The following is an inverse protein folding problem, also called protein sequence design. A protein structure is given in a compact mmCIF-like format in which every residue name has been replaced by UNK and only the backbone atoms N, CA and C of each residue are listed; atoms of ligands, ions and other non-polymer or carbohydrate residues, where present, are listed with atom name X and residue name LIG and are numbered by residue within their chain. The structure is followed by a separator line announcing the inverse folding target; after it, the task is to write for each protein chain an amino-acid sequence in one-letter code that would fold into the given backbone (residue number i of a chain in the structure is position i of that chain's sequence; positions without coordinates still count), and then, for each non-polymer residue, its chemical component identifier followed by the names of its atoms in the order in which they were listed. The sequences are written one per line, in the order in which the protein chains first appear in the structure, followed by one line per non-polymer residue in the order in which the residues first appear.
data_IF_902342897258
#
_entry.id   IF_902342897258
#
_cell.length_a   1.000
_cell.length_b   1.000
_cell.length_c   1.000
_cell.angle_alpha   90.00
_cell.angle_beta   90.00
_cell.angle_gamma   90.00
#
_symmetry.space_group_name_H-M   'P 1'
#
loop_
_entity.id
_entity.type
_entity.pdbx_description
1 polymer ?
#
# COMPACT_ATOMS: atom_id res chain seq x y z
N UNK A 1 -19.68 -24.82 13.24
CA UNK A 1 -18.89 -24.21 12.11
C UNK A 1 -18.08 -25.77 11.21
N UNK A 2 -18.84 -25.89 10.04
CA UNK A 2 -18.28 -27.15 9.31
C UNK A 2 -17.34 -26.78 8.55
N UNK A 3 -16.15 -27.85 7.98
CA UNK A 3 -15.33 -27.49 7.10
C UNK A 3 -15.52 -26.51 5.96
N UNK A 4 -16.80 -26.62 5.06
CA UNK A 4 -17.35 -25.90 4.29
C UNK A 4 -17.82 -24.49 4.77
N UNK A 5 -18.07 -24.22 5.64
CA UNK A 5 -18.23 -23.18 6.26
C UNK A 5 -17.18 -22.00 6.21
N UNK A 6 -15.88 -22.47 7.08
CA UNK A 6 -14.99 -22.11 7.05
C UNK A 6 -13.93 -21.81 5.90
N UNK A 7 -14.41 -22.57 4.98
CA UNK A 7 -14.01 -22.17 3.26
C UNK A 7 -14.45 -21.17 2.57
N UNK A 8 -16.02 -21.05 3.01
CA UNK A 8 -16.68 -20.21 2.52
C UNK A 8 -16.52 -18.76 2.96
N UNK A 9 -16.51 -18.66 4.40
CA UNK A 9 -15.76 -17.51 4.88
C UNK A 9 -14.08 -17.00 4.92
N UNK A 10 -13.31 -17.88 4.78
CA UNK A 10 -12.26 -17.30 3.76
C UNK A 10 -12.40 -16.65 2.41
N UNK A 11 -13.15 -17.33 1.47
CA UNK A 11 -13.18 -17.32 0.38
C UNK A 11 -13.94 -15.70 -0.29
N UNK A 12 -14.90 -15.70 1.02
CA UNK A 12 -15.93 -14.26 1.47
C UNK A 12 -14.51 -12.67 1.84
N UNK A 13 -13.90 -13.25 2.72
CA UNK A 13 -13.35 -12.20 3.04
C UNK A 13 -11.75 -12.25 1.76
N UNK A 14 -11.53 -12.98 1.33
CA UNK A 14 -10.08 -12.64 0.02
C UNK A 14 -10.93 -11.99 -1.17
N UNK A 15 -11.70 -12.29 -1.44
CA UNK A 15 -12.55 -11.42 -2.55
C UNK A 15 -12.76 -10.10 -2.27
N UNK A 16 -13.71 -9.96 -0.81
CA UNK A 16 -13.77 -8.54 -0.41
C UNK A 16 -12.09 -7.61 0.12
N UNK A 17 -10.98 -8.41 0.18
CA UNK A 17 -9.89 -7.58 0.71
C UNK A 17 -9.35 -7.42 -0.69
N UNK A 18 -9.35 -7.93 -1.48
CA UNK A 18 -8.65 -7.90 -3.23
C UNK A 18 -9.39 -6.83 -3.55
N UNK A 19 -10.74 -6.27 -4.58
CA UNK A 19 -11.09 -5.06 -4.86
C UNK A 19 -11.12 -4.09 -3.99
N UNK A 20 -11.14 -4.37 -2.87
CA UNK A 20 -11.51 -3.08 -2.19
C UNK A 20 -10.09 -2.33 -2.37
N UNK A 21 -8.47 -3.40 -1.42
CA UNK A 21 -7.30 -2.56 -1.89
C UNK A 21 -6.91 -2.58 -3.20
N UNK A 22 -7.13 -3.09 -3.81
CA UNK A 22 -6.96 -3.15 -5.32
C UNK A 22 -7.43 -1.54 -5.94
N UNK A 23 -8.44 -1.25 -5.15
CA UNK A 23 -9.09 0.19 -6.07
C UNK A 23 -8.49 1.26 -5.48
N UNK A 24 -8.09 0.83 -3.73
CA UNK A 24 -7.44 2.07 -2.73
C UNK A 24 -6.12 2.31 -3.66
N UNK A 25 -5.19 1.42 -3.89
CA UNK A 25 -3.61 1.41 -4.37
C UNK A 25 -3.76 2.40 -5.89
N UNK A 26 -4.70 1.79 -6.42
CA UNK A 26 -4.93 2.22 -7.94
C UNK A 26 -4.93 4.02 -8.49
N UNK A 27 -5.08 4.39 -7.71
CA UNK A 27 -5.26 6.22 -7.85
C UNK A 27 -3.76 6.82 -7.20
N UNK A 28 -3.07 6.13 -6.11
CA UNK A 28 -1.73 6.34 -5.58
C UNK A 28 -0.95 5.97 -6.50
N UNK A 29 -0.86 4.55 -6.95
CA UNK A 29 -0.31 4.38 -8.15
C UNK A 29 -0.32 5.24 -9.20
N UNK A 30 -1.22 5.50 -10.08
CA UNK A 30 -1.73 5.98 -10.96
C UNK A 30 -0.95 7.63 -10.81
N UNK A 31 -1.03 8.60 -9.79
CA UNK A 31 -0.50 9.77 -10.00
C UNK A 31 0.61 9.80 -9.03
N UNK A 32 1.42 9.13 -9.06
CA UNK A 32 2.55 8.24 -9.10
C UNK A 32 3.49 8.69 -10.31
N UNK A 33 2.99 7.52 -10.80
CA UNK A 33 3.11 7.56 -12.38
C UNK A 33 3.41 9.07 -13.13
N UNK A 34 2.22 9.85 -13.00
CA UNK A 34 2.37 11.41 -12.89
C UNK A 34 3.25 12.16 -12.66
N UNK A 35 3.81 11.78 -11.25
CA UNK A 35 4.74 12.73 -10.53
C UNK A 35 6.23 12.41 -10.42
N UNK A 36 6.88 12.54 -10.94
CA UNK A 36 8.76 11.70 -11.34
C UNK A 36 8.89 12.24 -10.03
N UNK A 37 9.05 12.69 -9.56
CA UNK A 37 9.64 14.08 -8.49
C UNK A 37 9.70 13.36 -7.57
N UNK A 38 7.83 13.03 -6.89
CA UNK A 38 7.32 12.47 -6.03
C UNK A 38 7.60 10.98 -5.88
N UNK A 39 7.57 10.46 -7.02
CA UNK A 39 7.98 8.82 -7.21
C UNK A 39 9.71 8.36 -6.99
N UNK A 40 10.43 9.46 -7.51
CA UNK A 40 11.97 9.61 -7.10
C UNK A 40 11.69 9.37 -5.25
N UNK A 41 11.43 10.57 -4.19
CA UNK A 41 11.36 10.54 -3.17
C UNK A 41 10.75 9.34 -2.67
N UNK A 42 9.50 8.85 -3.25
CA UNK A 42 9.19 7.90 -2.84
C UNK A 42 10.07 6.56 -2.70
N UNK A 43 10.60 6.32 -3.67
CA UNK A 43 11.95 5.30 -3.59
C UNK A 43 13.31 5.36 -2.57
N UNK A 44 13.37 6.74 -3.02
CA UNK A 44 14.73 6.87 -2.40
C UNK A 44 14.27 6.86 -0.76
N UNK A 45 13.03 7.44 0.19
CA UNK A 45 12.55 6.72 1.19
C UNK A 45 12.64 5.35 1.74
N UNK A 46 12.13 4.72 0.68
CA UNK A 46 11.96 2.83 0.82
C UNK A 46 13.49 2.59 1.03
N UNK A 47 14.77 2.84 0.04
CA UNK A 47 16.13 2.72 -0.30
C UNK A 47 16.21 3.20 1.42
N UNK A 48 16.10 4.19 1.67
CA UNK A 48 16.84 4.31 3.06
C UNK A 48 16.11 3.67 4.13
N UNK A 49 14.70 3.66 4.51
CA UNK A 49 14.30 2.85 5.39
C UNK A 49 14.81 1.11 5.03
N UNK A 50 14.11 0.31 3.96
CA UNK A 50 14.93 -0.61 3.89
C UNK A 50 16.24 -1.52 3.67
N UNK A 51 17.30 -0.36 3.01
CA UNK A 51 18.52 -0.77 2.74
C UNK A 51 18.64 -1.97 2.15
N UNK A 52 17.46 -2.20 1.75
CA UNK A 52 18.11 -3.27 0.03
C UNK A 52 17.11 -4.61 0.71
N UNK A 53 16.78 -4.86 2.09
CA UNK A 53 16.33 -5.85 2.67
C UNK A 53 14.71 -5.60 2.18
N UNK A 54 13.74 -7.64 2.33
CA UNK A 54 12.50 -7.35 2.41
C UNK A 54 11.87 -6.67 3.35
N UNK A 55 10.74 -5.58 3.01
CA UNK A 55 9.64 -5.01 3.80
C UNK A 55 9.20 -6.42 4.88
N UNK A 56 9.03 -5.56 6.14
CA UNK A 56 8.86 -6.34 7.39
C UNK A 56 7.20 -5.31 7.73
N UNK A 57 6.58 -6.17 8.90
CA UNK A 57 5.76 -5.43 9.52
C UNK A 57 6.53 -4.04 10.34
N UNK A 58 7.00 -4.24 11.28
CA UNK A 58 8.17 -3.26 11.54
C UNK A 58 8.24 -1.96 11.03
N UNK A 59 8.43 -1.79 9.37
CA UNK A 59 8.64 -0.96 8.60
C UNK A 59 6.97 0.01 8.10
N UNK A 60 5.94 -0.47 8.97
CA UNK A 60 4.89 0.50 8.15
C UNK A 60 4.95 1.76 9.29
N UNK A 61 5.63 1.20 10.13
CA UNK A 61 5.68 2.39 11.18
C UNK A 61 6.81 3.54 11.12
N UNK A 62 7.68 3.31 10.37
CA UNK A 62 9.04 3.81 10.10
C UNK A 62 8.81 4.56 8.63
N UNK A 63 8.61 4.12 7.95
CA UNK A 63 7.65 4.73 6.87
C UNK A 63 6.81 5.66 6.79
N UNK A 64 7.41 7.47 6.96
CA UNK A 64 6.56 8.21 7.14
C UNK A 64 5.64 8.63 6.15
N UNK A 65 4.42 8.99 6.61
CA UNK A 65 3.32 9.45 5.31
C UNK A 65 3.71 10.87 4.69
N UNK A 66 4.72 11.38 5.24
CA UNK A 66 5.08 12.57 4.54
C UNK A 66 4.54 13.09 3.16
N UNK A 67 4.66 12.23 2.35
CA UNK A 67 4.07 12.39 1.09
C UNK A 67 2.33 12.69 0.90
N UNK A 68 1.93 12.07 1.56
CA UNK A 68 0.10 12.80 1.81
C UNK A 68 -0.28 14.04 2.38
N UNK A 69 1.19 14.49 2.95
CA UNK A 69 0.38 15.83 3.64
C UNK A 69 0.85 17.43 2.61
N UNK A 70 1.24 16.79 1.52
CA UNK A 70 2.23 18.13 0.91
C UNK A 70 1.25 18.51 -0.47
N UNK A 71 -0.21 17.85 -1.00
CA UNK A 71 -0.75 18.12 -1.81
C UNK A 71 -2.28 18.69 -1.68
N UNK A 72 -2.19 19.54 -0.54
CA UNK A 72 -3.95 20.41 -0.53
C UNK A 72 -3.24 21.19 -0.88
N UNK A 73 -3.56 21.74 -2.56
CA UNK A 73 -4.34 23.15 -3.00
C UNK A 73 -4.62 23.16 -4.33
N UNK A 74 -5.49 23.79 -4.79
CA UNK A 74 -7.01 24.28 -3.78
C UNK A 74 -8.47 23.07 -4.01
#
# INVERSE_FOLDING_TARGET
MTRHQICSEILTLAVAGTETTASVLSWPLYELTRHPDIEARVLAELAQVLAGRPVTFEDVVRIKPRLITTSHRP
#
